data_IF_720874684696
#
_entry.id   IF_720874684696
#
_cell.length_a   1.000
_cell.length_b   1.000
_cell.length_c   1.000
_cell.angle_alpha   90.00
_cell.angle_beta   90.00
_cell.angle_gamma   90.00
#
_symmetry.space_group_name_H-M   'P 1'
#
loop_
_entity.id
_entity.type
_entity.pdbx_description
1 polymer ?
#
# COMPACT_ATOMS: atom_id res chain seq x y z
N UNK A 1 38.85 -22.43 9.31
CA UNK A 1 37.69 -21.83 10.16
C UNK A 1 37.09 -21.12 9.34
N UNK A 2 36.84 -21.12 8.24
CA UNK A 2 36.04 -19.95 7.63
C UNK A 2 34.62 -19.45 8.07
N UNK A 3 35.02 -18.62 9.00
CA UNK A 3 33.54 -18.02 9.26
C UNK A 3 33.41 -16.62 7.96
N UNK A 4 32.95 -17.60 6.99
CA UNK A 4 32.22 -16.59 6.40
C UNK A 4 31.13 -16.06 7.00
N UNK A 5 31.72 -14.17 6.96
CA UNK A 5 30.74 -13.43 6.90
C UNK A 5 29.58 -13.60 5.75
N UNK A 6 28.62 -14.43 5.92
CA UNK A 6 28.02 -13.95 4.60
C UNK A 6 27.40 -12.52 4.93
N UNK A 7 27.69 -11.24 3.94
CA UNK A 7 26.94 -9.94 4.55
C UNK A 7 25.96 -10.16 3.05
N UNK A 8 24.63 -9.83 3.72
CA UNK A 8 23.18 -10.20 2.95
C UNK A 8 24.16 -9.14 1.60
N UNK A 9 23.49 -9.24 0.68
CA UNK A 9 23.87 -8.61 -0.38
C UNK A 9 22.36 -7.24 -0.42
N UNK A 10 23.04 -6.03 -0.99
CA UNK A 10 21.79 -5.36 -1.19
C UNK A 10 20.92 -5.36 -1.70
N UNK A 11 19.31 -5.12 -1.23
CA UNK A 11 18.19 -5.59 -1.31
C UNK A 11 17.54 -4.69 -2.24
N UNK A 12 18.37 -4.50 -3.84
CA UNK A 12 18.12 -3.39 -5.04
C UNK A 12 16.83 -3.87 -5.72
N UNK A 13 16.70 -5.18 -5.86
CA UNK A 13 15.31 -5.63 -6.58
C UNK A 13 13.94 -5.21 -5.37
N UNK A 14 14.06 -5.41 -4.31
CA UNK A 14 13.16 -5.43 -3.15
C UNK A 14 12.84 -3.91 -3.00
N UNK A 15 14.19 -2.67 -3.06
CA UNK A 15 13.87 -1.53 -3.06
C UNK A 15 13.03 -1.02 -3.77
N UNK A 16 13.26 -1.30 -5.58
CA UNK A 16 12.58 -0.70 -6.42
C UNK A 16 11.04 -1.83 -6.36
N UNK A 17 10.84 -2.72 -5.69
CA UNK A 17 9.05 -2.86 -5.83
C UNK A 17 8.98 -2.28 -4.67
N UNK A 18 9.28 -1.84 -3.47
CA UNK A 18 8.65 -1.16 -2.35
C UNK A 18 8.43 0.36 -3.10
N UNK A 19 9.46 0.67 -3.77
CA UNK A 19 9.60 2.57 -4.02
C UNK A 19 8.09 2.36 -4.87
N UNK A 20 8.04 1.11 -6.25
CA UNK A 20 6.72 1.37 -7.17
C UNK A 20 5.67 1.11 -6.48
N UNK A 21 5.43 -0.01 -5.09
CA UNK A 21 4.44 0.36 -4.33
C UNK A 21 4.16 1.86 -3.57
N UNK A 22 4.54 1.80 -3.30
CA UNK A 22 4.81 3.43 -2.50
C UNK A 22 3.86 4.53 -3.71
N UNK A 23 4.60 4.38 -4.66
CA UNK A 23 4.28 5.37 -5.41
C UNK A 23 3.03 5.32 -6.58
N UNK A 24 2.74 4.17 -6.24
CA UNK A 24 0.97 3.29 -7.04
C UNK A 24 0.31 3.77 -5.92
N UNK A 25 0.56 3.69 -4.48
CA UNK A 25 -0.67 3.78 -3.46
C UNK A 25 -0.55 5.47 -3.40
N UNK A 26 0.22 6.57 -3.71
CA UNK A 26 0.46 7.24 -3.82
C UNK A 26 -0.58 8.18 -4.94
N UNK A 27 -0.46 7.84 -5.85
CA UNK A 27 -0.94 7.89 -7.06
C UNK A 27 -2.91 7.69 -7.47
N UNK A 28 -3.10 6.54 -6.76
CA UNK A 28 -4.21 6.56 -6.10
C UNK A 28 -5.52 7.34 -5.38
N UNK A 29 -5.09 8.33 -4.99
CA UNK A 29 -5.04 9.58 -4.11
C UNK A 29 -5.63 8.85 -2.76
N UNK A 30 -4.88 8.37 -2.02
CA UNK A 30 -4.87 8.13 -0.76
C UNK A 30 -5.41 8.60 0.74
N UNK A 31 -6.15 9.64 0.10
CA UNK A 31 -6.58 10.98 1.10
C UNK A 31 -7.52 10.03 2.32
N UNK A 32 -8.08 8.70 1.88
CA UNK A 32 -8.59 7.99 2.52
C UNK A 32 -7.38 6.60 3.47
N UNK A 33 -6.60 6.76 3.17
CA UNK A 33 -5.72 5.56 4.01
C UNK A 33 -3.95 6.08 4.26
N UNK A 34 -4.17 7.25 4.87
CA UNK A 34 -3.34 8.17 4.96
C UNK A 34 -2.29 7.75 6.00
N UNK A 35 -2.75 6.72 6.87
CA UNK A 35 -1.61 6.31 7.59
C UNK A 35 -0.99 4.94 7.66
N UNK A 36 -1.69 4.10 6.73
CA UNK A 36 -0.39 3.35 6.28
C UNK A 36 -0.18 3.75 5.27
N UNK A 37 -0.19 4.74 4.33
CA UNK A 37 0.49 5.29 3.03
C UNK A 37 1.95 5.70 4.24
N UNK A 38 1.55 6.83 5.22
CA UNK A 38 2.70 7.47 5.85
C UNK A 38 3.07 6.04 6.28
N UNK A 39 3.14 5.27 6.96
CA UNK A 39 3.94 4.16 7.65
C UNK A 39 4.47 3.93 6.16
N UNK A 40 3.95 3.03 5.59
CA UNK A 40 5.13 3.13 4.43
C UNK A 40 6.08 3.85 3.84
N UNK A 41 5.92 4.87 3.38
CA UNK A 41 6.34 6.34 3.40
C UNK A 41 7.98 6.15 4.23
N UNK A 42 7.72 6.17 5.55
CA UNK A 42 8.45 6.22 6.52
C UNK A 42 9.33 4.98 6.51
N UNK A 43 8.98 3.86 6.60
CA UNK A 43 9.24 2.68 6.46
C UNK A 43 10.67 2.83 4.59
N UNK A 44 10.02 3.20 4.18
CA UNK A 44 11.04 2.88 2.92
C UNK A 44 12.02 3.92 3.13
N UNK A 45 11.93 4.95 3.59
CA UNK A 45 13.34 5.89 4.02
C UNK A 45 14.02 5.32 5.05
N UNK A 46 13.37 4.93 6.35
CA UNK A 46 14.54 4.01 6.92
C UNK A 46 15.02 2.87 6.20
N UNK A 47 14.50 2.38 5.16
CA UNK A 47 15.13 1.43 4.33
C UNK A 47 16.30 2.05 3.96
N UNK A 48 16.06 3.05 3.14
CA UNK A 48 17.08 3.61 2.74
C UNK A 48 18.46 4.14 3.47
N UNK A 49 18.02 4.83 4.45
CA UNK A 49 18.94 4.69 5.29
C UNK A 49 20.13 3.41 6.10
N UNK A 50 19.06 2.37 6.08
CA UNK A 50 20.14 1.53 6.50
C UNK A 50 20.76 0.77 5.32
N UNK A 51 20.25 0.69 4.19
CA UNK A 51 21.20 0.62 3.44
C UNK A 51 22.24 1.58 3.15
N UNK A 52 22.39 2.60 3.25
CA UNK A 52 23.57 3.79 3.42
C UNK A 52 24.43 3.55 4.30
N UNK A 53 23.88 2.76 5.39
CA UNK A 53 24.63 2.55 6.82
C UNK A 53 25.02 0.95 6.51
N UNK A 54 24.91 0.47 5.69
CA UNK A 54 25.63 -0.82 4.71
C UNK A 54 24.99 -2.00 5.91
N UNK A 55 23.42 -1.97 6.40
CA UNK A 55 22.91 -2.90 6.91
C UNK A 55 21.46 -3.08 6.03
N UNK A 56 21.93 -3.98 5.21
CA UNK A 56 21.74 -4.56 3.88
C UNK A 56 20.52 -5.16 4.35
N UNK A 57 20.45 -6.12 5.92
CA UNK A 57 19.68 -7.27 6.33
C UNK A 57 18.25 -6.51 6.92
N UNK A 58 18.70 -5.06 7.67
CA UNK A 58 17.63 -4.34 7.94
C UNK A 58 16.84 -3.73 6.84
N UNK A 59 17.78 -3.22 5.62
CA UNK A 59 17.26 -2.16 4.45
C UNK A 59 16.06 -3.65 4.05
N UNK A 60 16.34 -4.60 3.67
CA UNK A 60 15.17 -5.29 3.37
C UNK A 60 14.23 -5.44 3.86
N UNK A 61 14.20 -5.58 5.00
CA UNK A 61 13.20 -6.46 5.68
C UNK A 61 12.18 -5.18 6.57
N UNK A 62 12.83 -3.47 6.24
CA UNK A 62 11.83 -2.25 6.35
C UNK A 62 11.39 -2.14 5.02
N UNK A 63 12.32 -2.72 3.79
CA UNK A 63 11.70 -2.50 2.31
C UNK A 63 10.59 -3.35 1.81
N UNK A 64 10.73 -4.62 2.60
CA UNK A 64 9.71 -5.60 2.66
C UNK A 64 7.96 -5.03 3.19
N UNK A 65 8.40 -4.75 4.36
CA UNK A 65 7.20 -3.69 5.10
C UNK A 65 6.82 -2.63 4.53
N UNK A 66 7.50 -1.73 4.16
CA UNK A 66 7.25 -0.86 3.28
C UNK A 66 6.60 -0.80 2.19
N UNK A 67 6.22 -2.08 1.71
CA UNK A 67 6.15 -2.66 0.12
C UNK A 67 4.13 -3.10 0.82
N UNK A 68 4.75 -3.96 1.36
CA UNK A 68 3.09 -4.29 2.11
C UNK A 68 2.49 -3.41 2.57
N UNK A 69 2.95 -2.49 3.54
CA UNK A 69 1.81 -1.10 3.82
C UNK A 69 1.41 -0.13 2.81
N UNK A 70 1.74 -0.31 1.70
CA UNK A 70 1.31 0.39 0.48
C UNK A 70 0.66 -0.40 -0.35
N UNK A 71 0.73 -1.83 -0.03
CA UNK A 71 -0.45 -2.81 -1.09
C UNK A 71 -1.50 -2.37 -0.12
N UNK A 72 -1.65 -2.45 1.17
CA UNK A 72 -2.40 -2.42 2.26
C UNK A 72 -3.34 -0.67 1.79
N UNK A 73 -2.71 0.44 1.69
CA UNK A 73 -3.01 1.60 1.21
C UNK A 73 -4.06 1.57 0.30
N UNK A 74 -3.21 0.82 -0.73
CA UNK A 74 -4.01 0.64 -2.12
C UNK A 74 -5.34 -0.23 -1.80
N UNK A 75 -4.97 -1.21 -1.02
CA UNK A 75 -6.64 -2.05 -1.27
C UNK A 75 -7.55 -1.62 -0.64
N UNK A 76 -7.42 -0.83 0.47
CA UNK A 76 -8.32 0.07 1.34
C UNK A 76 -9.19 1.58 0.31
N UNK A 77 -7.90 2.11 -0.47
CA UNK A 77 -9.18 2.83 -1.21
C UNK A 77 -9.90 2.04 -2.45
N UNK A 78 -9.36 0.80 -2.74
CA UNK A 78 -10.49 0.14 -4.06
C UNK A 78 -11.57 -0.22 -3.14
N UNK A 79 -10.97 -1.02 -1.74
CA UNK A 79 -12.57 -0.96 -0.87
C UNK A 79 -12.87 0.71 -1.08
N UNK A 80 -12.96 1.18 -0.35
CA UNK A 80 -13.81 2.42 -0.39
C UNK A 80 -14.25 2.73 -1.38
N UNK A 81 -13.98 3.05 -2.56
CA UNK A 81 -14.14 3.32 -3.97
C UNK A 81 -15.17 2.39 -4.55
N UNK A 82 -15.20 0.68 -4.65
CA UNK A 82 -16.39 -0.06 -4.34
C UNK A 82 -17.73 0.05 -3.67
N UNK A 83 -17.34 0.22 -2.19
CA UNK A 83 -18.53 0.69 -1.28
C UNK A 83 -18.89 1.59 -2.33
N UNK A 84 -18.44 2.76 -2.10
CA UNK A 84 -19.39 4.01 -2.27
C UNK A 84 -20.05 3.53 -3.39
N UNK A 85 -19.82 3.10 -4.82
CA UNK A 85 -19.93 2.46 -6.36
C UNK A 85 -21.42 1.49 -5.62
N UNK A 86 -21.47 0.45 -4.74
CA UNK A 86 -22.27 0.00 -4.24
C UNK A 86 -23.44 0.62 -3.59
N UNK A 87 -22.97 1.80 -2.46
CA UNK A 87 -24.35 2.54 -2.11
C UNK A 87 -24.90 3.51 -3.23
N UNK A 88 -24.31 3.84 -4.04
CA UNK A 88 -24.20 4.81 -5.35
C UNK A 88 -25.78 3.87 -6.00
N UNK A 89 -25.09 2.91 -6.52
CA UNK A 89 -26.17 1.83 -6.95
C UNK A 89 -27.15 1.42 -6.50
N UNK A 90 -27.62 1.41 -5.32
CA UNK A 90 -28.19 0.89 -4.57
C UNK A 90 -29.28 2.24 -4.17
N UNK A 91 -29.26 3.41 -4.42
CA UNK A 91 -29.70 4.45 -4.14
C UNK A 91 -30.60 4.72 -5.68
N UNK A 92 -30.13 4.55 -6.29
CA UNK A 92 -30.30 4.37 -8.16
C UNK A 92 -31.71 3.09 -8.15
N UNK A 93 -31.27 1.80 -7.40
CA UNK A 93 -31.81 1.08 -7.51
C UNK A 93 -34.09 1.44 -6.55
N UNK A 94 -33.65 1.87 -5.63
CA UNK A 94 -34.23 2.63 -5.22
C UNK A 94 -35.35 3.41 -5.42
N UNK A 95 -34.70 4.27 -6.35
CA UNK A 95 -35.47 5.74 -6.91
C UNK A 95 -36.32 5.00 -8.36
N UNK A 96 -35.35 4.04 -8.79
CA UNK A 96 -36.38 2.90 -9.66
C UNK A 96 -37.38 2.89 -9.47
N UNK A 97 -37.81 1.81 -8.42
CA UNK A 97 -38.45 1.11 -7.51
C UNK A 97 -39.29 2.11 -7.25
N UNK A 98 -39.39 3.43 -6.85
CA UNK A 98 -39.91 4.47 -6.37
C UNK A 98 -41.07 4.97 -7.70
N UNK A 99 -40.14 5.18 -8.84
CA UNK A 99 -40.56 5.61 -10.42
C UNK A 99 -41.73 4.40 -10.95
N UNK A 100 -41.33 3.23 -10.54
CA UNK A 100 -41.88 2.16 -11.28
C UNK A 100 -43.45 2.21 -10.04
N UNK A 101 -43.79 2.80 -8.94
CA UNK A 101 -44.25 2.58 -8.04
C UNK A 101 -44.75 0.97 -7.57
N UNK A 102 -43.19 0.51 -7.40
CA UNK A 102 -43.09 -0.83 -6.46
C UNK A 102 -42.87 -0.17 -4.57
N UNK A 103 -44.37 0.34 -4.43
CA UNK A 103 -44.44 0.39 -3.03
C UNK A 103 -45.20 -0.14 -2.56
N UNK A 104 -44.45 -1.30 -2.02
CA UNK A 104 -45.58 -2.75 -1.52
C UNK A 104 -43.97 -2.97 -0.14
#
# INVERSE_FOLDING_TARGET
MLAGCASDPAPTAQLQLSEQAVAQARSMEASRAHEELALAESKLNAAHAALQAGDNRQARMLAEQAELDARLAEARVLKDQRQAQIDDLNRRIQRLRQQLGEVR
#
